data_IF_519287316612
#
_entry.id   IF_519287316612
#
_cell.length_a   1.000
_cell.length_b   1.000
_cell.length_c   1.000
_cell.angle_alpha   90.00
_cell.angle_beta   90.00
_cell.angle_gamma   90.00
#
_symmetry.space_group_name_H-M   'P 1'
#
loop_
_entity.id
_entity.type
_entity.pdbx_description
1 polymer ?
#
# COMPACT_ATOMS: atom_id res chain seq x y z
N UNK A 1 15.80 7.92 -20.63
CA UNK A 1 15.65 6.31 -20.79
C UNK A 1 15.81 5.69 -19.52
N UNK A 2 16.17 6.42 -18.07
CA UNK A 2 16.00 5.64 -17.15
C UNK A 2 14.04 5.80 -16.43
N UNK A 3 13.73 7.23 -16.84
CA UNK A 3 12.49 7.49 -16.37
C UNK A 3 11.31 6.22 -17.09
N UNK A 4 11.38 5.92 -18.18
CA UNK A 4 11.18 5.44 -19.28
C UNK A 4 11.35 3.40 -18.76
N UNK A 5 12.20 3.13 -18.32
CA UNK A 5 12.41 1.69 -17.88
C UNK A 5 11.32 1.56 -16.41
N UNK A 6 12.37 2.51 -15.55
CA UNK A 6 11.57 2.64 -14.31
C UNK A 6 9.91 3.04 -14.42
N UNK A 7 9.17 3.15 -15.31
CA UNK A 7 7.85 3.07 -15.42
C UNK A 7 7.24 2.03 -16.11
N UNK A 8 8.45 1.26 -16.88
CA UNK A 8 8.31 -0.09 -17.71
C UNK A 8 8.23 -1.20 -16.51
N UNK A 9 8.97 -1.11 -15.57
CA UNK A 9 9.14 -2.61 -14.45
C UNK A 9 8.19 -1.76 -13.34
N UNK A 10 7.93 -1.31 -13.24
CA UNK A 10 6.63 -0.42 -12.34
C UNK A 10 5.11 -1.20 -13.08
N UNK A 11 5.41 -0.82 -14.51
CA UNK A 11 4.05 -0.74 -14.90
C UNK A 11 4.06 -2.73 -15.04
N UNK A 12 5.12 -3.53 -15.24
CA UNK A 12 5.42 -5.23 -15.07
C UNK A 12 4.72 -5.40 -14.29
N UNK A 13 4.99 -4.87 -13.26
CA UNK A 13 4.95 -5.36 -11.47
C UNK A 13 3.64 -5.39 -11.83
N UNK A 14 2.92 -4.42 -11.71
CA UNK A 14 1.51 -4.08 -11.47
C UNK A 14 0.36 -4.84 -11.99
N UNK A 15 0.87 -5.16 -13.61
CA UNK A 15 0.13 -5.39 -14.35
C UNK A 15 0.33 -7.14 -14.77
N UNK A 16 1.17 -7.74 -14.83
CA UNK A 16 1.55 -9.15 -14.99
C UNK A 16 2.50 -9.84 -14.11
N UNK A 17 2.45 -9.09 -12.73
CA UNK A 17 3.21 -9.75 -11.93
C UNK A 17 1.72 -10.99 -11.30
N UNK A 18 0.39 -10.82 -10.91
CA UNK A 18 -0.87 -11.34 -10.61
C UNK A 18 -0.85 -12.55 -11.81
N UNK A 19 -1.07 -11.99 -13.01
CA UNK A 19 -1.06 -12.94 -14.05
C UNK A 19 0.19 -14.38 -14.29
N UNK A 20 1.19 -13.82 -14.21
CA UNK A 20 2.07 -15.25 -13.68
C UNK A 20 2.23 -15.62 -12.50
N UNK A 21 1.73 -15.14 -11.64
CA UNK A 21 1.36 -16.30 -9.91
C UNK A 21 0.06 -16.92 -10.55
N UNK A 22 -1.06 -16.63 -11.11
CA UNK A 22 -1.69 -17.62 -11.18
C UNK A 22 -1.80 -18.40 -12.43
N UNK A 23 -1.24 -18.41 -13.26
CA UNK A 23 -0.29 -19.12 -14.47
C UNK A 23 0.40 -20.30 -13.87
N UNK A 24 1.61 -19.79 -12.76
CA UNK A 24 1.95 -20.66 -11.85
C UNK A 24 1.27 -21.49 -11.00
N UNK A 25 0.38 -21.01 -10.37
CA UNK A 25 -0.45 -22.18 -9.68
C UNK A 25 -1.20 -23.03 -9.82
N UNK A 26 -1.86 -22.41 -11.53
CA UNK A 26 -2.90 -22.98 -11.77
C UNK A 26 -2.28 -24.56 -12.87
N UNK A 27 -1.05 -24.26 -12.58
CA UNK A 27 0.00 -25.50 -13.42
C UNK A 27 0.09 -26.20 -12.70
N UNK A 28 0.56 -25.87 -11.11
CA UNK A 28 0.54 -26.88 -10.68
C UNK A 28 -0.44 -27.52 -9.62
N UNK A 29 -1.44 -26.74 -9.86
CA UNK A 29 -2.69 -27.35 -9.51
C UNK A 29 -3.46 -28.70 -10.26
N UNK A 30 -3.25 -28.31 -11.59
CA UNK A 30 -3.12 -29.20 -13.14
C UNK A 30 -2.89 -30.45 -12.98
N UNK A 31 -1.40 -30.12 -12.41
CA UNK A 31 -0.51 -31.35 -12.22
C UNK A 31 -0.81 -32.17 -10.98
N UNK A 32 -1.50 -31.98 -10.15
CA UNK A 32 -2.00 -32.52 -8.81
C UNK A 32 -2.84 -33.64 -9.61
N UNK A 33 -2.90 -34.91 -9.67
CA UNK A 33 -3.85 -35.84 -10.00
C UNK A 33 -5.01 -35.34 -8.83
N UNK A 34 -5.81 -36.11 -9.62
CA UNK A 34 -7.12 -35.99 -9.35
C UNK A 34 -8.02 -36.66 -7.63
N UNK A 35 -6.82 -37.84 -7.11
CA UNK A 35 -7.09 -38.52 -6.21
C UNK A 35 -6.00 -37.95 -5.52
N UNK A 36 -4.92 -37.27 -5.74
CA UNK A 36 -4.66 -36.40 -4.62
C UNK A 36 -4.72 -35.35 -4.06
N UNK A 37 -5.73 -34.54 -5.04
CA UNK A 37 -6.15 -33.25 -4.42
C UNK A 37 -6.79 -33.06 -2.88
N UNK A 38 -7.79 -34.02 -2.52
CA UNK A 38 -8.00 -34.37 -1.50
C UNK A 38 -7.08 -34.13 0.09
N UNK A 39 -6.24 -34.67 -0.29
CA UNK A 39 -4.81 -34.97 0.49
C UNK A 39 -3.84 -33.57 0.40
N UNK A 40 -3.70 -33.02 -0.33
CA UNK A 40 -3.17 -31.50 -1.13
C UNK A 40 -4.06 -30.41 -0.59
N UNK A 41 -5.20 -30.81 -0.27
CA UNK A 41 -6.15 -29.40 -0.10
C UNK A 41 -5.45 -28.27 0.81
N UNK A 42 -4.70 -28.80 1.80
CA UNK A 42 -4.61 -27.92 2.58
C UNK A 42 -3.20 -27.12 2.06
N UNK A 43 -2.67 -27.62 1.45
CA UNK A 43 -0.99 -27.22 0.78
C UNK A 43 -1.09 -26.20 -0.37
N UNK A 44 -1.95 -26.58 -1.59
CA UNK A 44 -2.44 -25.62 -2.03
C UNK A 44 -3.03 -24.84 -1.91
N UNK A 45 -4.27 -24.77 -0.52
CA UNK A 45 -4.79 -23.62 -0.17
C UNK A 45 -3.26 -22.47 0.07
N UNK A 46 -2.77 -23.00 1.00
CA UNK A 46 -1.64 -22.39 1.78
C UNK A 46 -0.76 -21.74 0.50
N UNK A 47 -0.36 -22.43 -0.74
CA UNK A 47 0.39 -21.77 -1.91
C UNK A 47 -0.37 -21.13 -2.54
N UNK A 48 -1.88 -20.94 -2.67
CA UNK A 48 -2.76 -20.06 -2.59
C UNK A 48 -2.48 -18.87 -2.22
N UNK A 49 -2.73 -18.91 -0.91
CA UNK A 49 -2.34 -17.38 -0.03
C UNK A 49 -1.32 -16.96 0.00
N UNK A 50 -0.21 -17.54 -0.01
CA UNK A 50 1.05 -16.73 -0.09
C UNK A 50 1.04 -16.30 -1.63
N UNK A 51 0.85 -16.72 -2.64
CA UNK A 51 0.96 -15.91 -3.76
C UNK A 51 -0.23 -14.90 -3.96
N UNK A 52 -1.31 -14.89 -2.80
CA UNK A 52 -1.87 -13.50 -3.14
C UNK A 52 -1.30 -12.40 -2.42
N UNK A 53 -0.57 -12.97 -1.36
CA UNK A 53 -0.03 -12.01 -0.07
C UNK A 53 1.50 -11.69 -1.09
N UNK A 54 2.18 -12.42 -2.16
CA UNK A 54 2.84 -11.91 -2.81
C UNK A 54 2.95 -10.80 -3.68
N UNK A 55 1.76 -11.30 -4.45
CA UNK A 55 0.89 -9.72 -5.38
C UNK A 55 0.73 -9.39 -4.77
N UNK A 56 -0.23 -8.95 -3.45
CA UNK A 56 -0.75 -7.65 -2.82
C UNK A 56 0.61 -6.66 -2.48
N UNK A 57 1.48 -7.48 -2.20
CA UNK A 57 2.87 -6.62 -1.42
C UNK A 57 3.53 -6.02 -2.94
N UNK A 58 3.78 -7.05 -4.26
CA UNK A 58 4.02 -6.51 -5.49
C UNK A 58 3.49 -5.31 -5.75
N UNK A 59 2.09 -5.23 -5.66
CA UNK A 59 1.27 -4.08 -5.91
C UNK A 59 1.52 -3.00 -5.37
N UNK A 60 1.65 -2.94 -3.84
CA UNK A 60 2.02 -1.93 -2.64
C UNK A 60 3.41 -1.64 -3.65
N UNK A 61 4.34 -1.93 -2.96
CA UNK A 61 5.76 -1.70 -4.25
C UNK A 61 5.72 -0.89 -5.30
N UNK A 62 4.79 -1.52 -6.34
CA UNK A 62 4.39 -0.45 -7.45
C UNK A 62 3.64 0.54 -7.09
N UNK A 63 2.79 0.97 -6.46
CA UNK A 63 2.48 1.83 -6.01
C UNK A 63 2.96 2.89 -5.32
N UNK A 64 3.75 2.63 -4.79
CA UNK A 64 4.74 3.22 -3.80
C UNK A 64 6.53 4.16 -4.88
N UNK A 65 6.55 2.89 -5.44
CA UNK A 65 7.91 3.30 -6.31
C UNK A 65 7.15 4.45 -7.40
N UNK A 66 5.95 4.55 -8.01
CA UNK A 66 4.77 4.58 -9.06
C UNK A 66 5.22 6.30 -8.44
N UNK A 67 4.79 6.53 -7.42
CA UNK A 67 4.46 7.99 -6.41
C UNK A 67 5.85 8.44 -6.36
N UNK A 68 7.01 7.68 -6.00
CA UNK A 68 8.25 8.66 -5.38
C UNK A 68 8.57 8.91 -6.69
N UNK A 69 8.99 8.08 -8.09
CA UNK A 69 9.03 8.47 -9.65
C UNK A 69 8.54 9.82 -10.14
N UNK A 70 7.21 9.96 -9.70
CA UNK A 70 6.28 10.84 -10.20
C UNK A 70 6.78 11.89 -9.52
N UNK A 71 6.67 11.92 -8.31
CA UNK A 71 7.27 13.12 -7.46
C UNK A 71 9.17 13.49 -7.96
N UNK A 72 9.76 12.67 -7.92
CA UNK A 72 11.38 12.49 -8.28
C UNK A 72 11.64 13.30 -9.73
N UNK A 73 10.62 12.60 -10.27
CA UNK A 73 10.79 13.35 -11.99
C UNK A 73 10.04 14.35 -12.93
N UNK A 74 9.03 14.85 -11.75
CA UNK A 74 7.84 15.99 -12.36
C UNK A 74 8.20 17.06 -10.83
N UNK A 75 8.29 16.73 -9.88
CA UNK A 75 8.67 18.21 -8.84
C UNK A 75 9.58 18.35 -8.67
N UNK A 76 10.63 17.48 -8.31
CA UNK A 76 12.14 17.46 -7.70
C UNK A 76 13.24 18.07 -9.01
N UNK A 77 13.08 17.15 -10.21
CA UNK A 77 14.22 17.08 -11.60
C UNK A 77 13.34 18.44 -12.72
N UNK A 78 14.59 19.32 -12.58
CA UNK A 78 14.43 20.17 -13.82
C UNK A 78 13.85 19.96 -15.22
N UNK A 79 13.12 20.35 -15.86
CA UNK A 79 13.01 20.11 -17.31
C UNK A 79 14.19 20.22 -17.64
N UNK A 80 15.16 19.18 -18.67
CA UNK A 80 16.75 19.24 -19.59
C UNK A 80 16.83 20.52 -20.05
N UNK A 81 15.91 21.30 -20.15
CA UNK A 81 15.91 22.61 -20.94
C UNK A 81 15.95 23.61 -20.23
N UNK A 82 16.10 23.69 -18.97
CA UNK A 82 16.36 24.68 -17.86
C UNK A 82 17.68 24.54 -17.82
N UNK A 83 18.21 26.27 -18.08
CA UNK A 83 19.91 26.94 -18.31
C UNK A 83 19.89 26.85 -16.58
N UNK A 84 20.42 24.96 -15.66
CA UNK A 84 20.16 24.74 -14.68
C UNK A 84 21.90 24.68 -14.60
N UNK A 85 22.59 25.69 -13.83
CA UNK A 85 23.85 25.65 -13.09
C UNK A 85 24.41 23.66 -12.54
N UNK A 86 25.54 23.45 -12.81
CA UNK A 86 25.72 22.02 -12.70
C UNK A 86 25.73 21.85 -11.26
N UNK A 87 25.87 22.86 -10.07
CA UNK A 87 25.22 22.40 -8.65
C UNK A 87 24.46 22.82 -8.45
N UNK A 88 23.00 23.31 -8.92
CA UNK A 88 21.89 23.01 -8.98
C UNK A 88 21.37 21.68 -9.46
N UNK A 89 21.59 21.06 -10.61
CA UNK A 89 21.65 19.82 -10.73
C UNK A 89 21.75 18.29 -10.24
N UNK A 90 23.05 18.72 -9.37
CA UNK A 90 23.62 17.60 -8.60
C UNK A 90 22.62 17.85 -7.67
N UNK A 91 22.56 18.92 -6.90
CA UNK A 91 21.44 19.01 -5.48
C UNK A 91 20.32 18.32 -6.14
N UNK A 92 19.23 18.32 -7.11
CA UNK A 92 18.71 17.91 -7.60
C UNK A 92 18.18 16.46 -7.68
N UNK A 93 19.29 16.16 -8.03
CA UNK A 93 19.92 14.85 -8.08
C UNK A 93 19.83 14.22 -6.85
N UNK A 94 20.94 14.83 -6.32
CA UNK A 94 21.20 14.43 -4.41
C UNK A 94 19.68 14.04 -3.84
N UNK A 95 18.91 15.13 -4.20
CA UNK A 95 17.25 14.99 -3.61
C UNK A 95 16.36 13.68 -4.15
N UNK A 96 16.20 13.46 -5.09
CA UNK A 96 15.55 12.85 -5.69
C UNK A 96 16.03 11.40 -5.44
N UNK A 97 17.97 11.28 -5.81
CA UNK A 97 17.80 9.90 -5.30
C UNK A 97 17.72 9.64 -3.35
N UNK A 98 17.74 10.76 -2.49
CA UNK A 98 17.49 10.52 -0.97
C UNK A 98 15.84 9.92 -0.76
N UNK A 99 15.02 10.11 -1.58
CA UNK A 99 13.70 9.76 -1.48
C UNK A 99 13.57 8.10 -2.64
N UNK A 100 14.19 8.08 -3.31
CA UNK A 100 14.16 7.02 -3.82
C UNK A 100 14.66 5.60 -3.15
N UNK A 101 15.90 5.81 -3.44
CA UNK A 101 16.47 5.05 -2.34
C UNK A 101 15.99 4.24 -0.89
N UNK A 102 15.24 4.83 -0.26
CA UNK A 102 14.41 4.26 1.26
C UNK A 102 13.12 3.93 0.50
N UNK A 103 12.67 4.38 -0.83
CA UNK A 103 11.55 3.64 -1.32
C UNK A 103 11.78 2.55 -1.85
N UNK A 104 13.29 1.89 -2.81
CA UNK A 104 13.38 0.76 -2.83
C UNK A 104 14.07 0.14 -1.83
N UNK A 105 14.90 0.40 -0.87
CA UNK A 105 15.30 -0.73 0.18
C UNK A 105 13.98 -1.03 0.97
N UNK A 106 12.70 -0.79 1.18
CA UNK A 106 11.65 -0.61 1.63
C UNK A 106 10.86 -1.58 0.91
N UNK A 107 10.74 -1.67 -0.58
CA UNK A 107 10.44 -2.39 -1.37
C UNK A 107 11.41 -4.11 -1.23
N UNK A 108 12.39 -4.19 -0.98
CA UNK A 108 12.96 -5.19 -1.03
C UNK A 108 12.81 -5.97 0.62
N UNK A 109 13.20 -5.13 1.44
CA UNK A 109 12.45 -5.48 3.16
C UNK A 109 10.99 -6.18 2.73
N UNK A 110 10.20 -5.90 2.31
CA UNK A 110 8.62 -5.90 1.97
C UNK A 110 8.62 -7.49 1.40
N UNK A 111 9.21 -7.41 0.41
CA UNK A 111 9.63 -8.95 -0.73
C UNK A 111 10.53 -10.02 0.61
N UNK A 112 11.31 -9.54 0.77
CA UNK A 112 12.09 -10.62 1.68
C UNK A 112 11.17 -11.38 2.69
N UNK A 113 10.37 -10.24 3.52
CA UNK A 113 9.59 -10.53 4.51
C UNK A 113 8.79 -11.46 3.96
N UNK A 114 7.94 -11.38 2.85
CA UNK A 114 6.67 -12.15 2.12
C UNK A 114 6.92 -13.04 1.64
N UNK A 115 8.37 -13.36 1.27
CA UNK A 115 9.30 -15.06 0.95
C UNK A 115 9.75 -15.51 2.16
N UNK A 116 9.19 -15.55 3.18
CA UNK A 116 9.67 -15.91 4.69
C UNK A 116 11.31 -15.65 4.65
N UNK A 117 12.19 -14.74 3.83
CA UNK A 117 13.76 -14.34 3.99
C UNK A 117 13.47 -13.44 5.52
N UNK A 118 14.00 -13.96 6.53
CA UNK A 118 14.64 -12.38 7.38
C UNK A 118 15.60 -11.98 6.98
N UNK A 119 15.40 -10.48 6.68
CA UNK A 119 16.52 -9.42 6.51
C UNK A 119 16.42 -8.89 7.32
N UNK A 120 17.33 -9.03 8.40
CA UNK A 120 17.54 -8.58 9.51
C UNK A 120 17.58 -6.80 9.38
N UNK A 121 16.77 -6.22 9.78
CA UNK A 121 16.60 -4.73 9.65
C UNK A 121 18.23 -4.31 10.37
N UNK A 122 18.70 -4.50 11.42
CA UNK A 122 20.26 -4.25 11.69
C UNK A 122 21.04 -5.08 11.34
N UNK A 123 21.26 -5.54 9.65
CA UNK A 123 22.78 -6.20 9.22
C UNK A 123 22.29 -5.17 8.19
N UNK A 124 21.42 -4.80 6.77
CA UNK A 124 21.59 -4.79 5.57
C UNK A 124 21.60 -2.95 5.56
N UNK A 125 20.71 -1.74 6.44
CA UNK A 125 20.60 -0.90 6.51
C UNK A 125 20.84 0.01 8.06
N UNK A 126 21.90 -0.56 8.28
CA UNK A 126 21.98 -0.17 10.02
C UNK A 126 22.07 0.65 10.13
N UNK A 127 23.00 2.05 9.54
CA UNK A 127 23.32 3.44 9.78
C UNK A 127 21.43 3.96 10.23
N UNK A 128 22.35 4.92 10.89
CA UNK A 128 21.18 6.11 11.84
C UNK A 128 20.62 7.12 11.45
N UNK A 129 21.03 7.31 9.68
CA UNK A 129 20.37 7.68 8.51
C UNK A 129 18.24 7.27 7.78
N UNK A 130 19.16 5.92 7.82
CA UNK A 130 19.06 4.78 7.50
C UNK A 130 17.28 4.60 8.32
N UNK A 131 17.78 4.57 9.47
CA UNK A 131 16.57 4.47 10.70
C UNK A 131 15.87 5.56 10.78
N UNK A 132 15.89 6.78 10.50
CA UNK A 132 15.27 7.87 10.60
C UNK A 132 14.36 8.14 9.59
N UNK A 133 15.71 7.71 8.47
CA UNK A 133 14.35 8.16 7.04
C UNK A 133 13.32 6.92 7.14
N UNK A 134 13.67 5.54 7.57
CA UNK A 134 12.51 4.64 7.84
C UNK A 134 10.99 5.27 8.59
N UNK A 135 11.39 5.51 9.87
CA UNK A 135 10.55 6.23 10.32
C UNK A 135 9.67 7.17 10.09
N UNK A 136 10.54 8.09 9.30
CA UNK A 136 10.02 8.85 9.32
C UNK A 136 8.60 9.05 7.73
N UNK A 137 9.52 7.66 6.78
CA UNK A 137 8.04 7.48 5.78
C UNK A 137 7.05 6.33 6.66
N UNK A 138 7.45 5.34 7.25
CA UNK A 138 6.69 4.89 8.00
C UNK A 138 5.29 5.73 8.77
N UNK A 139 5.92 6.99 9.69
CA UNK A 139 5.02 7.82 9.74
C UNK A 139 3.91 8.64 9.14
N UNK A 140 4.64 8.79 7.82
CA UNK A 140 4.31 9.29 6.54
C UNK A 140 2.74 8.23 6.45
N UNK A 141 3.29 6.71 5.67
CA UNK A 141 2.43 6.05 5.24
C UNK A 141 0.92 5.62 6.44
N UNK A 142 1.25 5.88 7.60
CA UNK A 142 0.33 5.36 8.20
C UNK A 142 -0.54 6.84 8.59
N UNK A 143 -0.06 7.83 8.31
CA UNK A 143 -1.12 9.21 8.61
C UNK A 143 -1.73 9.18 6.91
N UNK A 144 -1.26 8.86 6.08
CA UNK A 144 -1.93 9.05 4.65
C UNK A 144 -2.90 7.65 4.49
N UNK A 145 -2.90 6.10 5.48
CA UNK A 145 -3.46 5.26 5.52
C UNK A 145 -4.88 5.86 6.24
N UNK A 146 -4.41 6.34 7.68
CA UNK A 146 -5.36 6.93 8.35
C UNK A 146 -6.78 8.34 7.67
N UNK A 147 -5.89 9.09 6.51
CA UNK A 147 -6.50 9.59 5.72
C UNK A 147 -7.14 8.92 4.72
N UNK A 148 -6.85 8.22 4.30
CA UNK A 148 -7.87 6.86 2.90
C UNK A 148 -9.17 6.18 3.52
N UNK A 149 -8.99 5.97 4.91
CA UNK A 149 -9.85 5.44 6.26
C UNK A 149 -10.93 6.32 6.13
N UNK A 150 -10.38 7.42 6.76
CA UNK A 150 -11.51 8.57 7.04
C UNK A 150 -12.25 9.22 5.57
N UNK A 151 -12.09 8.94 4.37
CA UNK A 151 -12.40 9.72 3.20
C UNK A 151 -13.53 8.30 2.82
N UNK A 152 -13.38 6.98 3.12
CA UNK A 152 -14.26 5.98 2.94
C UNK A 152 -15.07 5.68 3.80
N UNK A 153 -15.13 6.46 5.12
CA UNK A 153 -16.04 6.50 6.91
C UNK A 153 -16.91 7.77 5.93
N UNK A 154 -16.41 8.86 5.76
CA UNK A 154 -17.21 9.77 5.02
C UNK A 154 -18.34 9.50 3.72
N UNK A 155 -17.51 8.92 3.17
CA UNK A 155 -18.31 8.41 1.81
C UNK A 155 -19.30 7.64 2.22
N UNK A 156 -19.28 6.26 3.18
CA UNK A 156 -20.43 5.32 3.72
C UNK A 156 -21.37 6.08 4.91
N UNK A 157 -21.19 7.09 5.44
CA UNK A 157 -21.80 8.27 5.97
C UNK A 157 -22.71 8.67 5.14
N UNK A 158 -22.16 9.09 4.04
CA UNK A 158 -23.15 9.78 2.64
C UNK A 158 -23.84 8.94 1.95
N UNK A 159 -23.71 7.69 2.53
CA UNK A 159 -25.00 6.95 1.62
C UNK A 159 -26.44 6.98 1.86
N UNK A 160 -26.95 7.22 1.23
CA UNK A 160 -28.82 7.65 1.29
C UNK A 160 -29.15 5.93 2.16
N UNK A 161 -29.47 5.31 2.75
CA UNK A 161 -29.41 4.09 3.25
C UNK A 161 -31.24 4.28 3.46
N UNK A 162 -32.17 4.91 2.57
CA UNK A 162 -33.61 5.23 2.27
C UNK A 162 -34.20 5.01 0.89
N UNK A 163 -35.16 4.00 1.08
CA UNK A 163 -35.53 3.10 -0.33
C UNK A 163 -35.96 4.13 -1.40
N UNK A 164 -35.96 5.67 -1.50
CA UNK A 164 -36.39 6.28 -2.59
C UNK A 164 -35.32 7.02 -3.75
N UNK A 165 -34.65 6.18 -4.09
CA UNK A 165 -34.22 6.52 -6.06
C UNK A 165 -34.26 6.15 -6.83
N UNK A 166 -35.00 6.59 -8.13
CA UNK A 166 -35.54 6.44 -9.19
C UNK A 166 -34.64 6.25 -10.05
N UNK A 167 -33.19 6.74 -9.61
CA UNK A 167 -31.77 6.35 -10.29
C UNK A 167 -30.91 5.13 -10.09
N UNK A 168 -31.28 3.96 -9.82
CA UNK A 168 -30.70 3.12 -9.55
C UNK A 168 -29.86 2.89 -8.50
N UNK A 169 -29.43 1.36 -8.06
CA UNK A 169 -28.60 1.38 -6.59
C UNK A 169 -27.31 2.24 -6.83
N UNK A 170 -26.58 2.51 -5.65
CA UNK A 170 -25.68 3.29 -5.53
C UNK A 170 -24.72 2.12 -6.13
N UNK A 171 -23.32 2.81 -6.51
CA UNK A 171 -22.18 1.48 -6.89
C UNK A 171 -21.48 1.10 -5.77
N UNK A 172 -20.77 0.27 -5.73
CA UNK A 172 -19.81 0.07 -4.75
C UNK A 172 -18.47 0.45 -5.45
N UNK A 173 -18.49 1.15 -6.13
CA UNK A 173 -16.73 1.62 -6.69
C UNK A 173 -16.13 2.31 -5.93
N UNK A 174 -16.76 2.99 -4.87
CA UNK A 174 -16.22 3.57 -3.64
C UNK A 174 -14.90 2.58 -3.11
N UNK A 175 -15.80 0.94 -2.81
CA UNK A 175 -15.72 0.62 -1.86
C UNK A 175 -14.74 -0.24 -2.57
N UNK A 176 -14.03 -0.71 -3.86
CA UNK A 176 -13.15 -1.43 -4.70
C UNK A 176 -11.95 -0.28 -4.92
N UNK A 177 -12.15 1.03 -4.51
CA UNK A 177 -11.14 2.02 -4.80
C UNK A 177 -10.26 2.19 -3.14
N UNK A 178 -10.97 1.94 -2.11
CA UNK A 178 -10.88 1.91 -0.71
C UNK A 178 -9.62 0.86 -0.56
N UNK A 179 -10.25 -0.59 -1.07
CA UNK A 179 -9.80 -1.67 -0.73
C UNK A 179 -8.10 -1.78 -1.64
N UNK A 180 -8.44 -1.25 -3.01
CA UNK A 180 -7.09 -0.87 -3.75
C UNK A 180 -6.13 -0.19 -3.30
N UNK A 181 -6.51 1.05 -2.66
CA UNK A 181 -5.78 1.85 -1.69
C UNK A 181 -5.03 1.29 -0.51
N UNK A 182 -5.71 0.25 0.22
CA UNK A 182 -5.40 -0.26 1.24
C UNK A 182 -4.82 -1.62 1.00
N UNK A 183 -4.65 -2.21 -0.07
CA UNK A 183 -4.29 -3.06 -0.27
C UNK A 183 -2.46 -2.87 -0.79
N UNK A 184 -2.47 -1.50 -1.56
CA UNK A 184 -1.36 -0.70 -2.14
C UNK A 184 -0.45 -0.42 -1.04
N UNK A 185 -1.33 0.81 0.07
CA UNK A 185 -0.01 1.42 1.38
C UNK A 185 -0.79 0.28 3.03
N UNK A 186 -1.55 -0.05 2.99
CA UNK A 186 -1.69 -1.18 4.15
C UNK A 186 -1.00 -2.42 4.89
N UNK A 187 -1.31 -3.40 3.96
CA UNK A 187 -0.92 -4.32 3.77
C UNK A 187 0.77 -4.20 4.56
N UNK A 188 1.56 -3.69 3.73
CA UNK A 188 3.10 -3.65 4.43
C UNK A 188 3.37 -2.92 6.05
N UNK A 189 2.19 -2.32 5.79
CA UNK A 189 2.37 -1.64 7.65
C UNK A 189 1.58 -2.73 8.63
N UNK A 190 0.71 -3.25 8.07
CA UNK A 190 -0.51 -4.25 8.73
C UNK A 190 0.59 -5.76 9.58
N UNK A 191 1.17 -5.86 8.51
CA UNK A 191 2.20 -7.22 8.70
C UNK A 191 3.46 -6.79 10.17
N UNK A 192 3.63 -5.70 10.34
CA UNK A 192 4.52 -5.03 11.30
C UNK A 192 4.01 -4.81 12.76
N UNK A 193 2.40 -4.40 12.83
CA UNK A 193 2.19 -4.77 14.00
C UNK A 193 0.37 -5.55 14.18
N UNK A 194 0.77 -6.73 14.78
CA UNK A 194 -0.16 -7.79 15.12
C UNK A 194 -0.89 -7.33 15.65
N UNK A 195 -2.03 -6.42 15.24
CA UNK A 195 -3.15 -5.52 15.83
C UNK A 195 -4.33 -6.56 15.62
N UNK A 196 -5.17 -6.44 16.77
CA UNK A 196 -5.98 -6.98 16.83
C UNK A 196 -7.49 -6.99 15.71
N UNK A 197 -7.80 -5.52 15.39
CA UNK A 197 -8.87 -5.14 14.47
C UNK A 197 -8.13 -5.44 13.82
N UNK A 198 -7.07 -5.72 12.80
CA UNK A 198 -7.08 -5.84 11.43
C UNK A 198 -7.69 -7.20 10.22
N UNK A 199 -7.76 -8.28 11.41
CA UNK A 199 -8.13 -9.12 10.74
C UNK A 199 -9.86 -9.02 10.37
N UNK A 200 -10.53 -8.71 12.05
CA UNK A 200 -12.40 -8.16 11.79
C UNK A 200 -12.34 -7.21 10.52
N UNK A 201 -11.62 -6.26 10.54
CA UNK A 201 -11.68 -5.23 9.37
C UNK A 201 -11.31 -6.07 8.11
N UNK A 202 -10.63 -6.71 7.66
CA UNK A 202 -10.37 -7.59 6.41
C UNK A 202 -11.27 -8.05 5.99
N UNK A 203 -12.24 -9.14 7.26
CA UNK A 203 -13.12 -9.34 6.96
C UNK A 203 -14.25 -8.88 6.49
N UNK A 204 -14.56 -8.03 7.31
CA UNK A 204 -15.58 -6.79 7.49
C UNK A 204 -15.93 -6.16 5.49
N UNK A 205 -14.37 -6.17 5.15
CA UNK A 205 -14.23 -5.50 3.68
C UNK A 205 -14.27 -6.68 2.57
N UNK A 206 -14.07 -7.68 3.13
CA UNK A 206 -13.93 -8.51 2.05
C UNK A 206 -15.50 -8.97 1.63
N UNK A 207 -17.01 -9.26 3.13
CA UNK A 207 -18.12 -9.59 2.63
C UNK A 207 -18.83 -7.97 2.37
N UNK A 208 -18.20 -6.91 2.30
CA UNK A 208 -18.48 -5.98 2.05
C UNK A 208 -18.66 -5.69 0.39
N UNK A 209 -17.28 -6.24 -0.26
CA UNK A 209 -17.14 -6.61 -1.83
C UNK A 209 -17.55 -7.91 -2.72
N UNK A 210 -17.65 -8.73 -1.83
CA UNK A 210 -18.60 -10.31 -2.54
C UNK A 210 -20.48 -9.32 -2.76
N UNK A 211 -20.50 -8.63 -2.40
CA UNK A 211 -21.80 -7.85 -3.04
C UNK A 211 -21.81 -6.79 -3.98
N UNK A 212 -22.58 -6.94 -5.43
CA UNK A 212 -22.19 -6.09 -6.20
C UNK A 212 -22.87 -4.49 -5.89
N UNK A 213 -23.98 -5.25 -4.78
CA UNK A 213 -25.42 -4.00 -4.21
C UNK A 213 -24.90 -3.69 -2.86
N UNK A 214 -24.93 -2.39 -2.21
CA UNK A 214 -25.15 -1.65 -0.95
C UNK A 214 -25.98 -2.41 -0.04
N UNK A 215 -25.21 -3.45 1.07
CA UNK A 215 -26.27 -3.57 1.53
C UNK A 215 -25.39 -2.41 2.99
N UNK A 216 -26.58 -2.40 3.80
CA UNK A 216 -26.61 -1.45 4.50
C UNK A 216 -25.99 -1.90 5.74
N UNK A 217 -26.40 -3.19 5.94
CA UNK A 217 -26.13 -4.02 7.56
C UNK A 217 -24.35 -4.12 6.89
N UNK A 218 -24.34 -4.44 6.20
CA UNK A 218 -22.47 -5.10 5.72
C UNK A 218 -21.88 -3.36 5.40
N UNK A 219 -22.36 -2.34 5.12
CA UNK A 219 -21.88 -0.82 5.03
C UNK A 219 -21.86 -0.74 6.41
N UNK A 220 -22.11 -0.53 7.04
CA UNK A 220 -22.41 -0.21 8.71
C UNK A 220 -21.78 -1.25 9.29
N UNK A 221 -21.78 -2.33 8.91
CA UNK A 221 -20.22 -3.18 10.09
C UNK A 221 -18.78 -2.57 9.68
N UNK A 222 -19.10 -2.88 7.82
CA UNK A 222 -17.62 -2.17 7.57
C UNK A 222 -17.08 -0.90 8.30
N UNK A 223 -18.31 -0.03 8.35
CA UNK A 223 -18.07 1.32 8.82
C UNK A 223 -17.13 1.39 10.63
N UNK A 224 -18.12 0.40 11.50
CA UNK A 224 -17.27 0.48 12.57
C UNK A 224 -16.15 -0.21 12.88
N UNK A 225 -15.85 -0.85 12.12
CA UNK A 225 -14.14 -1.69 11.76
C UNK A 225 -13.57 -0.61 11.44
N UNK A 226 -13.55 -0.21 10.49
CA UNK A 226 -12.84 0.95 9.45
C UNK A 226 -12.41 2.32 10.56
N UNK A 227 -13.74 2.41 11.71
CA UNK A 227 -13.47 3.47 12.86
C UNK A 227 -12.25 3.34 13.99
N UNK A 228 -12.32 2.42 14.36
CA UNK A 228 -11.51 1.76 15.35
C UNK A 228 -10.30 1.49 14.51
N UNK A 229 -10.26 0.81 13.44
CA UNK A 229 -8.78 0.62 12.40
C UNK A 229 -8.40 2.44 12.25
N UNK A 230 -8.87 3.41 11.67
CA UNK A 230 -8.22 4.95 11.87
C UNK A 230 -7.79 5.44 13.09
N UNK A 231 -8.80 4.67 14.14
CA UNK A 231 -8.09 5.50 15.65
C UNK A 231 -6.80 4.85 15.66
N UNK A 232 -6.71 3.24 15.92
CA UNK A 232 -5.43 2.71 16.12
C UNK A 232 -4.25 3.49 15.08
N UNK A 233 -4.58 3.58 13.86
CA UNK A 233 -3.53 4.33 13.07
C UNK A 233 -3.07 5.63 13.50
N UNK A 234 -4.18 6.79 13.81
CA UNK A 234 -3.52 7.55 14.64
C UNK A 234 -2.71 7.62 16.12
N UNK A 235 -2.71 6.29 16.23
CA UNK A 235 -2.39 6.65 17.42
C UNK A 235 -1.14 5.68 17.50
N UNK A 236 -0.80 4.92 16.28
CA UNK A 236 0.42 4.21 15.80
C UNK A 236 1.12 5.86 15.17
N UNK A 237 0.78 6.59 14.17
CA UNK A 237 1.08 8.38 14.10
C UNK A 237 1.48 8.42 15.51
N UNK A 238 1.62 8.64 16.28
CA UNK A 238 1.53 9.73 17.57
C UNK A 238 2.76 8.66 17.94
N UNK A 239 2.84 7.84 18.20
CA UNK A 239 3.67 6.76 18.71
C UNK A 239 4.62 6.49 18.20
N UNK A 240 5.28 6.85 16.74
CA UNK A 240 6.03 6.44 15.69
C UNK A 240 6.93 7.81 15.95
N UNK A 241 5.96 8.59 16.40
CA UNK A 241 6.56 10.14 16.54
C UNK A 241 7.41 10.62 17.41
N UNK A 242 6.90 9.95 18.56
CA UNK A 242 7.83 9.68 20.03
C UNK A 242 9.32 9.04 19.51
N UNK A 243 9.48 8.32 19.12
CA UNK A 243 10.51 7.50 18.41
C UNK A 243 11.88 8.17 18.78
N UNK A 244 13.16 7.89 19.59
CA UNK A 244 14.78 8.71 19.67
C UNK A 244 14.89 9.22 18.32
N UNK A 245 15.02 8.53 17.54
CA UNK A 245 15.73 9.08 15.77
C UNK A 245 14.60 10.20 15.52
N UNK A 246 13.18 10.01 15.79
CA UNK A 246 12.39 11.25 15.69
C UNK A 246 12.25 12.50 16.30
N UNK A 247 13.30 12.41 16.94
CA UNK A 247 12.91 13.57 18.07
C UNK A 247 13.68 15.06 17.62
N UNK A 248 12.96 15.88 17.65
CA UNK A 248 12.49 17.42 17.06
C UNK A 248 12.65 17.62 15.19
N UNK A 249 11.54 16.34 14.83
CA UNK A 249 11.28 16.38 13.76
C UNK A 249 9.46 16.55 13.71
N UNK A 250 9.59 17.64 13.24
CA UNK A 250 7.79 18.20 12.69
C UNK A 250 7.29 17.28 11.66
N UNK A 251 6.15 16.69 11.88
CA UNK A 251 5.72 16.12 10.99
C UNK A 251 5.04 17.51 9.76
N UNK A 252 5.30 17.18 8.70
CA UNK A 252 4.64 18.16 7.40
C UNK A 252 3.70 17.89 6.93
N UNK A 253 2.13 17.99 7.25
CA UNK A 253 0.96 17.56 6.61
C UNK A 253 0.88 17.71 5.28
N UNK A 254 1.33 19.30 4.78
CA UNK A 254 0.80 19.64 3.52
C UNK A 254 1.59 18.67 2.24
N UNK A 255 2.97 18.08 2.96
CA UNK A 255 3.71 17.71 2.16
C UNK A 255 3.25 15.85 1.96
N UNK A 256 2.46 15.78 3.16
CA UNK A 256 2.19 14.27 3.37
C UNK A 256 0.87 14.30 2.48
N UNK A 257 -0.47 15.38 2.49
CA UNK A 257 -1.11 15.36 1.84
C UNK A 257 -0.88 15.92 0.51
N UNK A 258 0.25 16.10 0.08
CA UNK A 258 0.48 15.91 -1.71
C UNK A 258 0.81 14.55 -1.89
N UNK A 259 1.84 14.29 -1.48
CA UNK A 259 1.59 12.46 -1.90
C UNK A 259 1.01 11.98 -1.63
N UNK A 260 -0.19 12.12 -0.74
CA UNK A 260 -1.36 11.34 -0.50
C UNK A 260 -2.13 11.62 -2.11
N UNK A 261 -2.02 13.05 -2.88
CA UNK A 261 -2.91 13.25 -4.07
C UNK A 261 -2.43 12.37 -4.83
N UNK A 262 -0.70 12.57 -5.02
CA UNK A 262 -0.14 11.58 -6.10
C UNK A 262 -0.40 9.92 -5.89
N UNK A 263 -0.50 9.53 -5.00
CA UNK A 263 -0.86 8.28 -5.02
C UNK A 263 -2.64 7.78 -5.08
N UNK A 264 -3.06 8.47 -4.79
CA UNK A 264 -4.79 8.91 -5.41
C UNK A 264 -5.08 9.04 -6.71
N UNK A 265 -4.15 9.07 -7.55
CA UNK A 265 -4.19 10.11 -9.07
C UNK A 265 -4.73 11.42 -9.20
N UNK A 266 -4.67 11.69 -8.32
CA UNK A 266 -5.18 13.29 -8.15
C UNK A 266 -4.37 14.36 -8.17
#
# INVERSE_FOLDING_TARGET
MLHSDARALVRYIDQRAGDALARGYERDLLRTPASELTGRARELRQNGEQLRELREALTGIAASLRAELKRAFERELAPADADSQLHELRAQVDRAASHLEPALENGVLVLGRVLGIRLDDEGLFADHPSRRARSERLRLDVWMLAQVVRAFLEKVRALPLSEERWDGPPTMQFARDFVHYFRAMGYPLLRTADHPQVAPFLLALGRLLDSDHVDPIHVDHAARHAEGFRDYLLDLHARIGEREELAGVVFDRRAAAEQLRLYLGL
#
